data_IF_118671888017
#
_entry.id   IF_118671888017
#
_cell.length_a   1.000
_cell.length_b   1.000
_cell.length_c   1.000
_cell.angle_alpha   90.00
_cell.angle_beta   90.00
_cell.angle_gamma   90.00
#
_symmetry.space_group_name_H-M   'P 1'
#
loop_
_entity.id
_entity.type
_entity.pdbx_description
1 polymer ?
#
# COMPACT_ATOMS: atom_id res chain seq x y z
N UNK A 1 -3.77 15.27 -4.26
CA UNK A 1 -4.43 15.15 -2.67
C UNK A 1 -5.56 13.85 -2.41
N UNK A 2 -6.60 13.99 -3.13
CA UNK A 2 -8.25 13.19 -2.80
C UNK A 2 -8.03 11.90 -2.93
N UNK A 3 -7.37 11.15 -4.15
CA UNK A 3 -6.75 10.26 -3.31
C UNK A 3 -5.45 9.54 -2.02
N UNK A 4 -4.88 10.53 -1.91
CA UNK A 4 -4.09 10.19 -0.43
C UNK A 4 -5.34 10.38 0.85
N UNK A 5 -6.30 11.22 0.50
CA UNK A 5 -7.30 11.58 1.96
C UNK A 5 -8.46 9.74 1.97
N UNK A 6 -8.44 9.70 0.69
CA UNK A 6 -9.00 8.58 0.51
C UNK A 6 -8.22 6.82 0.78
N UNK A 7 -7.12 7.05 0.36
CA UNK A 7 -5.93 5.97 1.14
C UNK A 7 -6.21 5.99 2.73
N UNK A 8 -6.26 7.05 3.31
CA UNK A 8 -5.93 7.45 4.38
C UNK A 8 -7.87 6.54 5.20
N UNK A 9 -8.77 6.89 4.77
CA UNK A 9 -9.99 6.53 4.89
C UNK A 9 -10.16 5.17 5.16
N UNK A 10 -9.48 4.33 3.58
CA UNK A 10 -9.54 3.13 3.42
C UNK A 10 -8.88 2.11 4.67
N UNK A 11 -7.54 2.94 5.21
CA UNK A 11 -6.65 1.88 5.93
C UNK A 11 -7.32 2.19 7.03
N UNK A 12 -8.21 3.35 7.92
CA UNK A 12 -9.07 3.22 8.87
C UNK A 12 -10.65 2.02 9.08
N UNK A 13 -11.38 2.27 8.28
CA UNK A 13 -12.59 1.78 7.70
C UNK A 13 -12.74 0.29 7.23
N UNK A 14 -11.73 -0.20 7.17
CA UNK A 14 -11.62 -1.92 6.37
C UNK A 14 -11.26 -2.79 6.88
N UNK A 15 -10.75 -2.53 7.85
CA UNK A 15 -9.42 -3.62 8.68
C UNK A 15 -10.39 -5.80 8.83
N UNK A 16 -11.50 -5.78 7.62
CA UNK A 16 -11.82 -6.93 7.75
C UNK A 16 -11.18 -7.94 6.87
N UNK A 17 -10.34 -7.74 5.85
CA UNK A 17 -9.30 -8.69 5.09
C UNK A 17 -8.48 -7.70 4.91
N UNK A 18 -7.07 -8.70 5.31
CA UNK A 18 -5.34 -7.94 5.14
C UNK A 18 -5.27 -7.24 3.89
N UNK A 19 -6.14 -7.87 2.30
CA UNK A 19 -5.68 -7.31 1.24
C UNK A 19 -6.51 -5.81 1.33
N UNK A 20 -7.43 -5.51 1.74
CA UNK A 20 -7.66 -4.03 1.75
C UNK A 20 -7.07 -3.06 2.25
N UNK A 21 -6.02 -3.40 3.06
CA UNK A 21 -4.53 -2.78 3.56
C UNK A 21 -3.90 -2.39 2.91
N UNK A 22 -3.08 -4.00 2.59
CA UNK A 22 -2.51 -4.12 0.85
C UNK A 22 -2.89 -2.96 -0.04
N UNK A 23 -3.76 -2.86 -0.60
CA UNK A 23 -4.44 -1.87 -1.39
C UNK A 23 -4.07 -0.38 -1.01
N UNK A 24 -5.07 -0.09 0.76
CA UNK A 24 -5.30 1.26 1.05
C UNK A 24 -3.54 1.65 0.93
N UNK A 25 -2.02 0.91 1.22
CA UNK A 25 -0.86 1.21 1.23
C UNK A 25 -0.42 1.70 -0.62
N UNK A 26 -1.06 0.83 -1.59
CA UNK A 26 -0.51 1.01 -2.70
C UNK A 26 -1.51 2.73 -3.02
N UNK A 27 -2.74 2.90 -2.76
CA UNK A 27 -3.30 4.63 -2.90
C UNK A 27 -2.61 5.55 -2.25
N UNK A 28 -2.13 5.19 -1.10
CA UNK A 28 -1.08 6.11 -0.72
C UNK A 28 0.13 6.57 -1.20
N UNK A 29 0.82 5.68 -2.06
CA UNK A 29 2.05 5.85 -2.17
C UNK A 29 1.46 6.21 -4.11
N UNK A 30 0.27 5.94 -4.56
CA UNK A 30 0.04 6.83 -5.25
C UNK A 30 -0.16 8.19 -5.55
N UNK A 31 -1.23 8.13 -3.83
CA UNK A 31 -0.97 9.97 -4.18
C UNK A 31 0.47 10.65 -3.88
N UNK A 32 1.09 10.09 -2.96
CA UNK A 32 2.63 10.32 -2.89
C UNK A 32 3.60 10.54 -3.61
N UNK A 33 3.32 9.71 -5.09
CA UNK A 33 3.89 10.17 -6.25
C UNK A 33 3.30 11.05 -6.83
N UNK A 34 2.07 11.08 -6.62
CA UNK A 34 1.81 12.74 -7.64
C UNK A 34 1.67 13.79 -6.78
N UNK A 35 1.95 13.96 -5.80
CA UNK A 35 2.47 15.70 -5.20
C UNK A 35 4.12 15.24 -5.14
N UNK A 36 4.89 14.40 -4.98
CA UNK A 36 6.29 14.68 -5.18
C UNK A 36 6.69 14.37 -6.92
N UNK A 37 5.78 14.08 -7.82
CA UNK A 37 6.01 14.32 -9.73
C UNK A 37 6.50 15.77 -9.67
N UNK A 38 5.91 16.78 -9.20
CA UNK A 38 6.30 18.01 -9.51
C UNK A 38 7.39 18.61 -8.50
N UNK A 39 7.85 18.23 -7.75
CA UNK A 39 8.72 18.43 -6.88
C UNK A 39 10.10 17.91 -7.27
N UNK A 40 10.26 16.62 -7.25
CA UNK A 40 11.33 15.71 -7.14
C UNK A 40 12.10 15.74 -8.57
N UNK A 41 13.30 15.61 -8.66
CA UNK A 41 13.90 15.32 -9.92
C UNK A 41 13.79 13.96 -10.65
N UNK A 42 14.65 13.52 -11.82
CA UNK A 42 14.14 12.04 -12.18
C UNK A 42 14.43 11.08 -11.39
N UNK A 43 15.63 11.01 -10.98
CA UNK A 43 16.21 10.20 -10.43
C UNK A 43 15.60 9.49 -9.07
N UNK A 44 15.61 10.49 -8.06
CA UNK A 44 14.22 9.89 -7.00
C UNK A 44 12.89 9.86 -7.43
N UNK A 45 12.92 10.06 -8.30
CA UNK A 45 11.16 9.11 -9.03
C UNK A 45 11.78 8.03 -9.94
N UNK A 46 12.42 7.62 -10.01
CA UNK A 46 12.85 6.37 -10.65
C UNK A 46 12.98 5.38 -9.11
N UNK A 47 13.81 6.25 -8.17
CA UNK A 47 14.14 5.03 -6.53
C UNK A 47 12.57 4.68 -6.06
N UNK A 48 11.66 5.94 -6.04
CA UNK A 48 10.74 5.80 -5.49
C UNK A 48 9.32 5.05 -5.82
N UNK A 49 9.59 4.56 -7.24
CA UNK A 49 8.94 3.96 -8.63
C UNK A 49 9.70 2.29 -7.81
N UNK A 50 10.75 2.04 -7.98
CA UNK A 50 10.86 0.98 -7.49
C UNK A 50 10.75 0.81 -6.10
N UNK A 51 10.65 1.72 -5.02
CA UNK A 51 10.67 1.10 -3.62
C UNK A 51 8.76 0.96 -3.89
N UNK A 52 8.23 1.12 -4.35
CA UNK A 52 6.92 1.11 -4.63
C UNK A 52 6.29 0.06 -5.14
N UNK A 53 7.13 -0.90 -5.72
CA UNK A 53 6.90 -2.14 -6.42
C UNK A 53 7.52 -3.42 -5.40
N UNK A 54 8.60 -2.92 -4.61
CA UNK A 54 9.19 -3.61 -3.43
C UNK A 54 8.35 -4.09 -2.30
N UNK A 55 7.61 -2.72 -1.69
CA UNK A 55 6.65 -2.58 -0.89
C UNK A 55 5.41 -3.34 -1.06
N UNK A 56 4.94 -3.21 -2.37
CA UNK A 56 3.46 -4.45 -2.72
C UNK A 56 3.51 -5.55 -2.83
N UNK A 57 4.98 -5.87 -3.41
CA UNK A 57 5.30 -7.34 -3.30
C UNK A 57 5.52 -8.12 -2.09
N UNK A 58 6.22 -7.21 -1.19
CA UNK A 58 6.42 -7.56 0.17
C UNK A 58 5.10 -7.67 1.27
N UNK A 59 4.09 -6.98 0.88
CA UNK A 59 2.89 -7.07 0.91
C UNK A 59 1.75 -8.43 0.87
N UNK A 60 1.92 -8.61 -0.36
CA UNK A 60 1.52 -10.05 -0.72
C UNK A 60 2.12 -11.18 -0.02
N UNK A 61 3.46 -11.14 -0.18
CA UNK A 61 4.18 -11.78 0.53
C UNK A 61 3.58 -12.27 2.05
N UNK A 62 3.74 -11.09 2.85
CA UNK A 62 2.57 -11.42 4.37
C UNK A 62 1.21 -11.79 4.23
N UNK A 63 0.32 -11.20 3.50
CA UNK A 63 -0.76 -11.83 3.20
C UNK A 63 -0.61 -13.59 2.86
N UNK A 64 0.56 -14.34 2.23
CA UNK A 64 0.25 -15.21 2.03
C UNK A 64 0.97 -16.03 3.43
N UNK A 65 1.39 -15.56 3.87
CA UNK A 65 1.74 -15.90 5.10
C UNK A 65 0.92 -16.08 6.17
N UNK A 66 -0.16 -15.21 6.52
CA UNK A 66 -0.33 -14.81 7.29
C UNK A 66 -1.87 -15.89 6.86
N UNK A 67 -2.68 -16.21 5.84
CA UNK A 67 -3.46 -17.40 4.92
C UNK A 67 -2.75 -19.10 5.14
N UNK A 68 -1.32 -19.20 5.62
CA UNK A 68 -0.84 -19.90 5.96
C UNK A 68 -0.74 -20.41 7.19
N UNK A 69 -0.62 -19.22 7.85
CA UNK A 69 -0.24 -19.89 9.60
C UNK A 69 -1.57 -19.80 10.14
N UNK A 70 -2.68 -19.20 9.57
CA UNK A 70 -3.92 -18.72 10.56
C UNK A 70 -5.12 -19.00 9.67
N UNK A 71 -5.19 -19.59 8.71
CA UNK A 71 -6.17 -19.89 7.44
C UNK A 71 -7.12 -19.30 7.11
N UNK A 72 -7.22 -18.06 7.69
CA UNK A 72 -8.04 -16.69 6.97
C UNK A 72 -7.07 -15.53 7.20
N UNK A 73 -7.58 -14.79 5.65
CA UNK A 73 -7.05 -13.47 5.14
C UNK A 73 -8.01 -12.36 6.12
N UNK A 74 -8.18 -12.62 7.88
CA UNK A 74 -8.83 -11.94 8.60
C UNK A 74 -7.65 -11.00 9.50
N UNK A 75 -7.42 -9.39 9.73
CA UNK A 75 -6.44 -8.83 9.93
C UNK A 75 -6.26 -9.24 11.78
N UNK A 76 -7.57 -9.03 12.05
CA UNK A 76 -7.66 -9.48 13.22
C UNK A 76 -7.97 -10.96 13.38
N UNK A 77 -7.42 -11.89 14.35
CA UNK A 77 -7.47 -13.12 14.89
C UNK A 77 -8.71 -13.05 16.14
#
# INVERSE_FOLDING_TARGET
MFLFFIGIFFLFFKFRRFIFVVVSFEFLMMGVFYLFSFFFGFFSFFYFLCFSVFCSMMGVVLMVYFIKFYGSDYVFF
#
